data_IF_355812486206
#
_entry.id   IF_355812486206
#
_cell.length_a   1.000
_cell.length_b   1.000
_cell.length_c   1.000
_cell.angle_alpha   90.00
_cell.angle_beta   90.00
_cell.angle_gamma   90.00
#
_symmetry.space_group_name_H-M   'P 1'
#
loop_
_entity.id
_entity.type
_entity.pdbx_description
1 polymer ?
#
# COMPACT_ATOMS: atom_id res chain seq x y z
N UNK A 1 -39.61 -15.44 -19.33
CA UNK A 1 -38.49 -15.96 -18.12
C UNK A 1 -39.51 -15.98 -16.95
N UNK A 2 -39.95 -16.91 -17.00
CA UNK A 2 -40.79 -17.46 -15.24
C UNK A 2 -39.79 -17.39 -14.47
N UNK A 3 -40.23 -17.53 -13.36
CA UNK A 3 -40.66 -16.87 -12.12
C UNK A 3 -39.06 -18.16 -11.59
N UNK A 4 -39.57 -19.45 -11.61
CA UNK A 4 -38.23 -20.43 -11.95
C UNK A 4 -36.87 -20.21 -12.46
N UNK A 5 -36.87 -19.63 -13.91
CA UNK A 5 -35.79 -19.51 -14.27
C UNK A 5 -35.13 -18.38 -13.70
N UNK A 6 -35.27 -17.57 -13.43
CA UNK A 6 -35.24 -16.47 -12.36
C UNK A 6 -34.67 -16.52 -11.29
N UNK A 7 -35.05 -17.40 -10.25
CA UNK A 7 -34.30 -18.22 -9.08
C UNK A 7 -33.38 -18.78 -9.40
N UNK A 8 -32.92 -19.97 -10.63
CA UNK A 8 -31.79 -20.20 -10.65
C UNK A 8 -31.12 -19.84 -11.56
N UNK A 9 -31.22 -18.64 -12.18
CA UNK A 9 -30.37 -17.51 -12.19
C UNK A 9 -29.66 -16.83 -11.38
N UNK A 10 -30.43 -16.62 -10.15
CA UNK A 10 -30.44 -15.59 -9.10
C UNK A 10 -29.38 -17.06 -7.97
N UNK A 11 -29.69 -18.26 -8.28
CA UNK A 11 -28.39 -18.82 -7.39
C UNK A 11 -27.29 -19.28 -7.96
N UNK A 12 -27.79 -19.35 -9.20
CA UNK A 12 -26.15 -19.35 -9.85
C UNK A 12 -25.17 -18.55 -9.94
N UNK A 13 -25.61 -16.85 -9.88
CA UNK A 13 -24.83 -15.89 -9.39
C UNK A 13 -24.29 -15.68 -8.13
N UNK A 14 -25.29 -16.31 -7.34
CA UNK A 14 -24.99 -16.46 -5.71
C UNK A 14 -23.72 -17.22 -5.37
N UNK A 15 -23.95 -18.74 -5.95
CA UNK A 15 -22.69 -19.73 -5.85
C UNK A 15 -21.65 -19.07 -6.65
N UNK A 16 -21.62 -18.39 -7.99
CA UNK A 16 -20.73 -17.70 -8.46
C UNK A 16 -19.61 -16.74 -7.54
N UNK A 17 -20.52 -15.88 -7.17
CA UNK A 17 -19.99 -15.05 -5.79
C UNK A 17 -19.32 -15.54 -4.73
N UNK A 18 -20.36 -16.71 -4.23
CA UNK A 18 -19.67 -17.38 -3.18
C UNK A 18 -18.30 -17.92 -3.26
N UNK A 19 -17.98 -18.55 -4.80
CA UNK A 19 -16.67 -19.22 -5.09
C UNK A 19 -15.56 -18.12 -5.67
N UNK A 20 -16.43 -16.74 -5.88
CA UNK A 20 -15.44 -15.75 -6.13
C UNK A 20 -14.52 -15.19 -4.59
N UNK A 21 -15.56 -15.02 -3.46
CA UNK A 21 -15.20 -14.81 -2.71
C UNK A 21 -14.42 -15.72 -1.55
N UNK A 22 -14.85 -16.85 -1.58
CA UNK A 22 -13.40 -18.07 -1.34
C UNK A 22 -12.14 -18.08 -1.99
N UNK A 23 -12.55 -17.60 -3.22
CA UNK A 23 -11.16 -18.08 -3.80
C UNK A 23 -10.65 -16.49 -3.65
N UNK A 24 -11.01 -15.16 -3.61
CA UNK A 24 -9.99 -13.92 -2.46
C UNK A 24 -9.78 -14.60 -1.07
N UNK A 25 -10.42 -15.08 -0.27
CA UNK A 25 -10.05 -15.50 0.58
C UNK A 25 -8.86 -16.42 0.69
N UNK A 26 -8.88 -17.02 -0.19
CA UNK A 26 -7.82 -18.41 -0.62
C UNK A 26 -6.42 -17.31 -0.93
N UNK A 27 -6.46 -16.56 -1.39
CA UNK A 27 -5.65 -15.31 -2.06
C UNK A 27 -5.22 -14.29 -1.01
N UNK A 28 -5.85 -13.90 0.14
CA UNK A 28 -5.83 -12.93 1.63
C UNK A 28 -5.49 -13.51 2.56
N UNK A 29 -4.68 -15.06 2.44
CA UNK A 29 -4.07 -15.55 3.70
C UNK A 29 -2.35 -15.34 3.52
N UNK A 30 -2.30 -14.61 2.38
CA UNK A 30 -0.50 -14.05 2.32
C UNK A 30 -0.62 -12.69 2.70
N UNK A 31 0.73 -13.01 3.85
CA UNK A 31 0.54 -11.54 4.21
C UNK A 31 1.37 -10.79 2.86
N UNK A 32 1.58 -10.88 1.43
CA UNK A 32 2.64 -9.92 0.73
C UNK A 32 1.32 -9.46 -0.11
N UNK A 33 0.10 -10.11 -0.34
CA UNK A 33 -1.22 -9.94 -0.80
C UNK A 33 -1.82 -8.71 0.07
N UNK A 34 -2.09 -8.58 1.66
CA UNK A 34 -2.25 -7.96 1.83
C UNK A 34 -1.56 -6.47 1.99
N UNK A 35 -0.18 -6.63 2.38
CA UNK A 35 0.87 -5.40 2.52
C UNK A 35 0.86 -4.76 0.85
N UNK A 36 0.61 -5.75 0.09
CA UNK A 36 0.43 -4.97 -1.94
C UNK A 36 -1.24 -4.45 -1.78
N UNK A 37 -2.31 -5.01 -1.49
CA UNK A 37 -3.21 -4.09 -1.06
C UNK A 37 -3.02 -3.24 -0.88
N UNK A 38 -2.91 -2.82 0.69
CA UNK A 38 -2.75 -1.56 1.24
C UNK A 38 -2.29 -0.74 0.87
N UNK A 39 -0.63 -1.55 0.63
CA UNK A 39 0.12 0.25 -0.38
C UNK A 39 -0.09 0.40 -1.86
N UNK A 40 -0.89 -0.26 -2.48
CA UNK A 40 -2.10 0.02 -3.66
C UNK A 40 -2.28 1.61 -3.60
N UNK A 41 -3.20 1.53 -2.33
CA UNK A 41 -4.11 2.85 -2.11
C UNK A 41 -3.46 4.06 -1.00
N UNK A 42 -2.56 3.49 -0.32
CA UNK A 42 -1.81 4.03 0.99
C UNK A 42 -0.66 3.86 1.30
N UNK A 43 0.28 5.38 0.83
CA UNK A 43 1.58 4.51 0.99
C UNK A 43 2.38 4.52 2.14
N UNK A 44 1.42 5.13 3.21
CA UNK A 44 1.48 5.13 5.19
C UNK A 44 0.20 4.73 5.42
N UNK A 45 0.59 3.45 6.30
CA UNK A 45 -0.90 2.63 6.94
C UNK A 45 -1.29 2.63 8.38
N UNK A 46 -1.52 2.16 9.20
CA UNK A 46 -1.67 1.67 10.59
C UNK A 46 -2.37 0.20 10.53
N UNK A 47 -1.59 -0.08 11.66
CA UNK A 47 -2.41 -1.62 12.44
C UNK A 47 -3.72 -1.87 12.13
N UNK A 48 -4.75 -0.58 11.96
CA UNK A 48 -6.05 -0.49 11.74
C UNK A 48 -6.35 -1.09 10.65
N UNK A 49 -5.23 -0.83 9.44
CA UNK A 49 -5.57 -0.79 7.85
C UNK A 49 -5.61 -1.89 7.86
N UNK A 50 -4.85 -2.56 8.13
CA UNK A 50 -4.48 -4.05 8.33
C UNK A 50 -5.59 -4.71 8.73
N UNK A 51 -6.04 -4.45 10.01
CA UNK A 51 -7.44 -5.27 10.68
C UNK A 51 -8.33 -4.79 9.41
N UNK A 52 -8.91 -4.19 8.97
CA UNK A 52 -10.05 -3.82 8.04
C UNK A 52 -9.62 -4.50 6.90
N UNK A 53 -8.04 -5.09 6.24
CA UNK A 53 -7.79 -5.63 5.32
C UNK A 53 -8.70 -6.83 5.45
N UNK A 54 -8.07 -7.41 6.89
CA UNK A 54 -8.47 -9.27 6.90
C UNK A 54 -9.76 -9.55 8.33
N UNK A 55 -10.76 -8.14 7.85
CA UNK A 55 -11.81 -8.41 8.62
C UNK A 55 -12.67 -9.41 8.07
N UNK A 56 -12.87 -9.57 7.14
CA UNK A 56 -13.99 -10.98 6.39
C UNK A 56 -13.10 -12.49 6.60
N UNK A 57 -12.31 -12.59 7.08
CA UNK A 57 -11.59 -14.07 8.08
C UNK A 57 -12.18 -13.99 9.29
N UNK A 58 -13.16 -15.25 9.14
CA UNK A 58 -14.15 -15.54 10.20
C UNK A 58 -13.61 -16.24 11.70
N UNK A 59 -12.42 -16.67 11.49
CA UNK A 59 -11.36 -17.06 12.61
C UNK A 59 -11.06 -15.65 13.69
N UNK A 60 -10.70 -15.43 14.35
CA UNK A 60 -10.45 -14.54 15.28
C UNK A 60 -8.86 -14.38 15.33
N UNK A 61 -8.77 -15.97 15.65
CA UNK A 61 -6.80 -15.99 16.31
C UNK A 61 -5.94 -16.30 14.37
N UNK A 62 -6.40 -16.57 13.42
CA UNK A 62 -6.47 -16.53 12.36
C UNK A 62 -5.81 -15.20 12.23
N UNK A 63 -7.14 -14.18 12.05
CA UNK A 63 -6.74 -12.61 11.87
C UNK A 63 -5.90 -12.14 12.60
N UNK A 64 -5.73 -12.39 13.94
CA UNK A 64 -4.57 -11.59 14.72
C UNK A 64 -3.29 -12.49 14.19
N UNK A 65 -3.33 -13.43 14.05
CA UNK A 65 -1.59 -13.93 13.62
C UNK A 65 -1.70 -13.32 12.31
N UNK A 66 -2.40 -13.20 11.35
CA UNK A 66 -2.39 -12.78 9.95
C UNK A 66 -1.77 -11.05 9.84
N UNK A 67 -2.53 -10.24 11.20
CA UNK A 67 -2.08 -8.78 11.22
C UNK A 67 -0.47 -8.79 11.62
N UNK A 68 -0.38 -9.72 12.70
CA UNK A 68 1.25 -9.81 13.27
C UNK A 68 2.04 -10.31 11.94
N UNK A 69 2.19 -11.61 11.16
CA UNK A 69 2.88 -11.92 10.03
C UNK A 69 3.27 -10.19 8.99
N UNK A 70 1.38 -9.99 8.94
CA UNK A 70 2.18 -8.47 7.97
C UNK A 70 2.97 -7.52 9.07
N UNK A 71 2.63 -7.19 9.69
CA UNK A 71 3.23 -6.47 11.01
C UNK A 71 4.94 -6.48 10.97
N UNK A 72 5.24 -7.49 11.13
CA UNK A 72 6.07 -8.30 11.42
C UNK A 72 7.47 -8.78 10.13
N UNK A 73 6.86 -8.58 8.94
CA UNK A 73 7.31 -8.47 7.45
C UNK A 73 8.48 -8.06 7.48
N UNK A 74 9.64 -8.35 6.99
CA UNK A 74 11.02 -7.76 6.54
C UNK A 74 10.79 -6.41 5.47
N UNK A 75 9.59 -6.76 4.94
CA UNK A 75 9.34 -5.59 3.89
C UNK A 75 9.09 -3.52 4.99
N UNK A 76 8.14 -4.86 5.67
CA UNK A 76 7.29 -2.85 6.56
C UNK A 76 8.32 -2.77 7.11
N UNK A 77 8.50 -1.69 7.19
CA UNK A 77 9.19 -0.12 8.27
C UNK A 77 8.03 0.64 9.21
N UNK A 78 8.37 0.35 10.46
CA UNK A 78 7.41 0.76 11.43
C UNK A 78 8.24 2.74 11.06
N UNK A 79 7.63 4.03 11.14
CA UNK A 79 7.61 4.82 11.74
C UNK A 79 7.66 5.41 12.52
N UNK A 80 9.08 6.54 12.85
CA UNK A 80 9.12 7.22 14.50
C UNK A 80 9.22 9.10 14.15
N UNK A 81 9.17 9.21 15.14
CA UNK A 81 9.24 10.98 15.40
C UNK A 81 10.50 10.99 15.22
N UNK A 82 10.92 12.05 15.31
CA UNK A 82 12.28 12.78 15.34
C UNK A 82 13.10 12.78 16.81
N UNK A 83 12.13 12.22 18.16
CA UNK A 83 12.64 12.05 19.20
C UNK A 83 12.35 10.83 19.32
N UNK A 84 12.54 10.21 17.93
CA UNK A 84 12.87 8.45 18.25
C UNK A 84 11.71 7.62 18.79
N UNK A 85 10.26 8.21 19.06
CA UNK A 85 8.73 7.52 19.67
C UNK A 85 8.17 7.10 18.29
N UNK A 86 7.50 5.75 18.20
CA UNK A 86 7.06 5.04 17.55
C UNK A 86 5.88 5.91 17.16
N UNK A 87 5.47 6.12 15.83
CA UNK A 87 4.64 7.45 15.48
C UNK A 87 2.88 6.20 15.34
N UNK A 88 3.25 4.97 15.44
CA UNK A 88 2.33 4.05 14.97
C UNK A 88 1.63 3.92 13.62
N UNK A 89 2.73 4.29 12.64
CA UNK A 89 2.38 4.30 11.55
C UNK A 89 3.50 3.24 10.51
N UNK A 90 2.65 2.58 9.76
CA UNK A 90 4.03 1.67 9.04
C UNK A 90 3.94 2.10 7.58
N UNK A 91 5.18 1.78 6.66
CA UNK A 91 5.19 1.82 5.41
C UNK A 91 6.41 0.30 5.15
N UNK A 92 6.61 0.74 3.42
CA UNK A 92 7.19 -0.59 2.97
C UNK A 92 9.02 -0.12 2.20
N UNK A 93 9.34 -0.82 2.15
CA UNK A 93 10.60 -0.67 1.52
C UNK A 93 10.70 -0.11 0.52
N UNK A 94 9.69 -0.40 -0.52
CA UNK A 94 9.41 -0.48 -1.76
C UNK A 94 9.05 1.02 -2.09
N UNK A 95 8.04 1.75 -1.09
CA UNK A 95 7.64 2.79 -0.94
C UNK A 95 9.05 3.59 -0.61
N UNK A 96 9.53 3.20 0.52
CA UNK A 96 10.79 4.36 0.96
C UNK A 96 11.56 4.31 -0.20
N UNK A 97 12.17 3.61 -0.91
CA UNK A 97 13.16 3.48 -2.07
C UNK A 97 12.79 4.56 -3.36
N UNK A 98 11.02 4.44 -3.31
CA UNK A 98 10.65 5.35 -4.42
C UNK A 98 10.44 6.76 -3.94
N UNK A 99 10.19 7.10 -2.90
CA UNK A 99 10.55 8.08 -2.24
C UNK A 99 11.67 8.81 -2.43
N UNK A 100 12.66 8.07 -1.58
CA UNK A 100 14.79 8.35 -1.86
C UNK A 100 14.76 8.95 -3.67
N UNK A 101 14.17 7.96 -4.18
CA UNK A 101 14.48 7.95 -5.51
C UNK A 101 14.17 9.36 -6.13
N UNK A 102 12.65 10.18 -5.23
CA UNK A 102 11.84 11.00 -6.18
C UNK A 102 12.83 11.94 -5.29
N UNK A 103 13.13 12.37 -4.42
CA UNK A 103 13.83 13.52 -3.69
C UNK A 103 15.27 13.33 -4.41
N UNK A 104 15.95 12.34 -4.83
CA UNK A 104 17.58 12.02 -5.49
C UNK A 104 17.06 13.16 -6.64
N UNK A 105 16.19 12.82 -7.58
CA UNK A 105 15.65 13.57 -9.09
C UNK A 105 15.32 15.21 -8.24
N UNK A 106 14.47 15.14 -7.43
CA UNK A 106 14.51 16.59 -7.08
C UNK A 106 15.66 17.39 -6.99
N UNK A 107 16.59 16.82 -6.20
CA UNK A 107 17.67 17.28 -5.84
C UNK A 107 18.80 17.49 -6.90
N UNK A 108 18.44 16.77 -7.96
CA UNK A 108 19.24 16.95 -9.64
C UNK A 108 18.63 18.22 -10.05
N UNK A 109 17.73 18.32 -10.27
CA UNK A 109 16.46 19.21 -10.29
C UNK A 109 16.91 21.09 -10.14
N UNK A 110 17.05 20.99 -9.01
CA UNK A 110 17.12 22.28 -8.34
C UNK A 110 18.62 22.51 -8.62
N UNK A 111 19.59 21.63 -8.51
CA UNK A 111 21.22 21.53 -8.62
C UNK A 111 21.34 22.29 -10.03
N UNK A 112 20.63 21.98 -11.31
CA UNK A 112 20.83 22.16 -12.80
C UNK A 112 20.10 23.53 -12.99
N UNK A 113 19.00 23.86 -12.15
CA UNK A 113 18.54 25.11 -12.30
C UNK A 113 19.02 26.54 -11.31
N UNK A 114 19.73 26.07 -10.54
CA UNK A 114 21.02 27.20 -9.61
C UNK A 114 21.99 27.59 -10.54
N UNK A 115 22.87 26.28 -11.38
CA UNK A 115 23.90 26.08 -12.19
C UNK A 115 23.37 26.97 -13.41
N UNK A 116 22.42 26.92 -14.38
CA UNK A 116 21.75 27.51 -15.25
C UNK A 116 21.65 29.09 -14.92
N UNK A 117 20.83 29.39 -13.95
CA UNK A 117 20.48 30.54 -13.90
C UNK A 117 22.32 31.65 -13.53
N UNK A 118 22.90 30.75 -12.74
CA UNK A 118 24.45 31.38 -12.51
C UNK A 118 25.15 31.98 -13.76
N UNK A 119 25.41 30.88 -14.62
CA UNK A 119 25.69 30.60 -15.74
C UNK A 119 25.12 31.94 -16.75
N UNK A 120 23.53 31.99 -17.08
CA UNK A 120 22.96 33.11 -17.52
C UNK A 120 23.68 34.73 -16.71
N UNK A 121 23.36 34.27 -15.59
CA UNK A 121 24.46 36.13 -14.78
C UNK A 121 25.31 36.23 -15.25
N UNK A 122 26.24 35.08 -15.68
CA UNK A 122 27.39 35.47 -15.90
C UNK A 122 27.77 36.17 -17.20
N UNK A 123 27.05 35.32 -18.09
CA UNK A 123 27.06 35.75 -19.54
C UNK A 123 26.22 37.32 -19.27
N UNK A 124 25.43 37.63 -18.63
CA UNK A 124 24.74 39.19 -18.79
C UNK A 124 25.36 40.06 -18.17
N UNK A 125 26.33 39.66 -17.05
CA UNK A 125 27.22 40.63 -16.03
C UNK A 125 28.44 40.77 -16.85
N UNK A 126 28.93 40.51 -18.21
CA UNK A 126 30.07 40.56 -18.74
C UNK A 126 29.44 41.57 -20.05
N UNK A 127 28.35 41.79 -20.18
CA UNK A 127 27.77 42.98 -21.14
C UNK A 127 27.87 44.12 -20.32
#
# INVERSE_FOLDING_TARGET
MDIVEIRNLINEVLNENELRKEAHLKIINDADVITDSITHYKSIFTKQDVEKAVKDIPDPTAREQLVQQVLSSNRILELYHDDGESSKYFTTIEVRNEETRIIRIANKINIRFITTIFTILKVISKV
#
